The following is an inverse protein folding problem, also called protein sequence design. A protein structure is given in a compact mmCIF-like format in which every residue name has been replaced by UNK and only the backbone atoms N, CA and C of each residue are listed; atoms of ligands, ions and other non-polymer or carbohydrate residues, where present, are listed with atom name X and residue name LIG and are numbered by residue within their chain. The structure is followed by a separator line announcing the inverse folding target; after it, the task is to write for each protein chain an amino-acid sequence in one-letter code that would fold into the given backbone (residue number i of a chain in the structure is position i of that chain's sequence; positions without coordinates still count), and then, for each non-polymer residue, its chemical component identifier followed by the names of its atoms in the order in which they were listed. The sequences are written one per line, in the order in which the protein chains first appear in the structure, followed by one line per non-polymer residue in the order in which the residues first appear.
data_IF_766427041674
#
_entry.id   IF_766427041674
#
_cell.length_a   1.000
_cell.length_b   1.000
_cell.length_c   1.000
_cell.angle_alpha   90.00
_cell.angle_beta   90.00
_cell.angle_gamma   90.00
#
_symmetry.space_group_name_H-M   'P 1'
#
loop_
_entity.id
_entity.type
_entity.pdbx_description
1 polymer ?
#
# COMPACT_ATOMS: atom_id res chain seq x y z
N UNK A 1 -50.99 28.04 -5.74
CA UNK A 1 -49.84 26.89 -5.11
C UNK A 1 -48.74 26.19 -6.02
N UNK A 2 -48.76 26.08 -7.14
CA UNK A 2 -47.72 25.46 -7.75
C UNK A 2 -46.73 26.14 -7.46
N UNK A 3 -46.46 27.58 -7.85
CA UNK A 3 -45.66 28.46 -7.91
C UNK A 3 -44.71 28.68 -6.04
N UNK A 4 -45.19 28.70 -5.20
CA UNK A 4 -44.93 28.53 -3.94
C UNK A 4 -43.98 26.74 -3.72
N UNK A 5 -44.74 25.71 -4.08
CA UNK A 5 -44.12 24.49 -4.54
C UNK A 5 -42.66 24.77 -4.74
N UNK A 6 -42.56 25.01 -6.12
CA UNK A 6 -41.64 25.20 -6.74
C UNK A 6 -40.29 25.95 -6.33
N UNK A 7 -40.73 27.17 -5.16
CA UNK A 7 -39.06 28.11 -4.79
C UNK A 7 -39.04 26.97 -3.51
N UNK A 8 -39.96 25.90 -3.02
CA UNK A 8 -39.57 25.19 -1.46
C UNK A 8 -38.75 24.30 -1.98
N UNK A 9 -38.89 23.33 -3.51
CA UNK A 9 -37.95 22.54 -3.93
C UNK A 9 -36.86 22.99 -4.66
N UNK A 10 -36.51 24.40 -4.78
CA UNK A 10 -35.41 25.07 -5.26
C UNK A 10 -34.62 25.50 -4.49
N UNK A 11 -35.27 25.82 -3.09
CA UNK A 11 -34.21 25.64 -1.68
C UNK A 11 -33.63 24.91 -1.42
N UNK A 12 -34.53 23.97 -1.06
CA UNK A 12 -34.31 22.35 -0.21
C UNK A 12 -32.73 21.73 -1.27
N UNK A 13 -33.13 22.18 -2.76
CA UNK A 13 -31.49 21.43 -3.42
C UNK A 13 -30.82 22.08 -3.16
N UNK A 14 -30.45 23.62 -3.06
CA UNK A 14 -29.74 24.84 -2.84
C UNK A 14 -29.09 24.30 -1.48
N UNK A 15 -30.37 24.19 -1.00
CA UNK A 15 -29.49 23.63 0.95
C UNK A 15 -28.73 22.50 0.74
N UNK A 16 -28.95 21.25 0.04
CA UNK A 16 -28.58 20.31 0.05
C UNK A 16 -27.40 20.35 -1.06
N UNK A 17 -27.66 21.17 -2.07
CA UNK A 17 -25.65 21.28 -2.79
C UNK A 17 -24.85 21.98 -2.21
N UNK A 18 -25.52 23.00 -0.90
CA UNK A 18 -24.12 23.87 -0.21
C UNK A 18 -24.00 22.76 0.98
N UNK A 19 -25.03 21.59 1.31
CA UNK A 19 -24.37 20.89 2.71
C UNK A 19 -23.58 19.70 2.28
N UNK A 20 -23.91 18.89 0.25
CA UNK A 20 -22.63 18.44 -0.46
C UNK A 20 -21.51 19.01 -0.50
N UNK A 21 -21.06 20.46 -0.74
CA UNK A 21 -19.98 21.08 -1.03
C UNK A 21 -18.87 21.47 0.16
N UNK A 22 -19.62 21.50 1.29
CA UNK A 22 -18.98 21.40 2.39
C UNK A 22 -18.33 20.25 3.30
N UNK A 23 -18.07 19.13 2.70
CA UNK A 23 -16.89 18.73 3.22
C UNK A 23 -16.05 18.89 2.80
N UNK A 24 -15.41 19.72 3.27
CA UNK A 24 -13.89 20.12 3.21
C UNK A 24 -13.21 18.88 3.81
N UNK A 25 -12.80 17.87 3.11
CA UNK A 25 -11.80 17.13 3.87
C UNK A 25 -10.78 18.01 4.39
N UNK A 26 -10.78 18.15 6.29
CA UNK A 26 -9.93 18.70 7.11
C UNK A 26 -8.77 17.59 6.97
N UNK A 27 -7.52 17.69 6.54
CA UNK A 27 -6.82 16.67 6.71
C UNK A 27 -5.92 17.08 8.13
N UNK A 28 -6.29 16.01 9.03
CA UNK A 28 -5.68 16.23 10.19
C UNK A 28 -4.10 15.54 10.18
N UNK A 29 -3.61 16.70 10.52
CA UNK A 29 -2.04 16.25 10.70
C UNK A 29 -2.37 15.43 11.88
N UNK A 30 -1.98 14.04 11.86
CA UNK A 30 -2.23 13.21 13.29
C UNK A 30 -1.03 13.22 14.44
N UNK A 31 -0.16 12.84 13.60
CA UNK A 31 1.52 13.22 14.48
C UNK A 31 2.55 12.71 13.61
N UNK A 32 3.63 13.67 13.90
CA UNK A 32 4.96 13.00 13.38
C UNK A 32 5.08 11.82 13.60
N UNK A 33 5.37 10.18 12.18
CA UNK A 33 5.65 9.01 12.93
C UNK A 33 7.22 8.78 14.00
N UNK A 34 7.20 9.34 14.43
CA UNK A 34 8.96 9.77 15.44
C UNK A 34 9.86 10.11 14.74
N UNK A 35 10.30 11.77 14.94
CA UNK A 35 11.10 12.57 15.85
C UNK A 35 12.36 11.42 16.76
N UNK A 36 11.37 10.46 17.03
CA UNK A 36 12.09 9.64 17.88
C UNK A 36 13.00 8.38 17.34
N UNK A 37 12.78 7.96 16.41
CA UNK A 37 13.51 7.10 15.58
C UNK A 37 14.96 7.89 14.65
N UNK A 38 15.84 7.21 15.60
CA UNK A 38 17.53 7.93 14.88
C UNK A 38 17.66 7.26 13.03
N UNK A 39 16.55 6.28 12.88
CA UNK A 39 16.73 5.93 11.20
C UNK A 39 15.51 6.83 10.99
N UNK A 40 15.54 7.95 10.94
CA UNK A 40 14.73 8.65 10.01
C UNK A 40 14.94 8.06 7.99
N UNK A 41 14.11 7.21 7.97
CA UNK A 41 13.77 6.97 6.40
C UNK A 41 13.20 5.23 6.19
N UNK A 42 12.99 4.88 6.96
CA UNK A 42 13.08 3.53 6.90
C UNK A 42 11.38 2.95 6.83
N UNK A 43 10.51 3.72 6.25
CA UNK A 43 8.79 3.55 6.95
C UNK A 43 8.67 3.94 5.36
N UNK A 44 7.97 3.08 4.55
CA UNK A 44 7.47 2.81 3.02
C UNK A 44 5.96 2.70 2.82
N UNK A 45 5.56 2.49 3.55
CA UNK A 45 3.64 2.24 3.38
C UNK A 45 2.95 2.62 4.29
N UNK A 46 1.91 3.02 4.62
CA UNK A 46 0.77 2.76 5.75
C UNK A 46 -0.26 2.36 5.45
N UNK A 47 -1.23 1.20 5.98
CA UNK A 47 -2.29 0.99 5.55
C UNK A 47 -3.23 1.43 6.77
N UNK A 48 -4.42 1.31 6.87
CA UNK A 48 -5.72 1.64 7.55
C UNK A 48 -6.42 0.14 7.45
N UNK A 49 -6.74 -0.44 8.75
CA UNK A 49 -7.64 -1.71 8.47
C UNK A 49 -9.05 -1.07 8.17
N UNK A 50 -9.39 -2.14 6.94
CA UNK A 50 -10.93 -1.29 5.93
C UNK A 50 -11.80 -1.94 6.61
N UNK A 51 -12.11 -2.54 7.60
CA UNK A 51 -13.09 -2.44 8.58
C UNK A 51 -12.93 -2.14 9.64
N UNK A 52 -12.22 -1.24 10.54
CA UNK A 52 -11.37 -1.04 11.85
C UNK A 52 -10.72 0.72 11.50
N UNK A 53 -11.61 1.59 11.20
CA UNK A 53 -10.31 2.75 11.04
C UNK A 53 -9.91 3.49 12.31
N UNK A 54 -9.48 2.55 13.16
CA UNK A 54 -8.80 3.02 14.82
C UNK A 54 -7.28 2.24 14.50
N UNK A 55 -7.13 0.91 13.66
CA UNK A 55 -6.37 0.17 13.32
C UNK A 55 -5.36 0.88 12.17
N UNK A 56 -3.95 0.96 12.26
CA UNK A 56 -3.36 1.22 11.08
C UNK A 56 -1.82 0.62 11.10
N UNK A 57 -1.54 0.01 10.37
CA UNK A 57 -0.40 -0.96 9.95
C UNK A 57 0.60 0.12 8.91
N UNK A 58 2.14 0.25 9.63
CA UNK A 58 3.40 1.08 9.26
C UNK A 58 4.26 -0.55 8.71
N UNK A 59 4.69 -0.17 7.52
CA UNK A 59 5.70 -1.04 7.27
C UNK A 59 7.31 -0.34 6.47
N UNK A 60 8.10 -1.12 6.08
CA UNK A 60 9.46 0.12 6.24
C UNK A 60 10.51 -0.93 6.05
N UNK A 61 11.70 -0.63 5.77
CA UNK A 61 13.45 -1.21 5.52
C UNK A 61 13.55 -2.11 6.85
N UNK A 62 14.42 -2.70 6.85
CA UNK A 62 14.75 -3.85 7.39
C UNK A 62 13.67 -4.70 8.44
N UNK A 63 12.46 -4.90 7.06
CA UNK A 63 11.63 -5.95 7.76
C UNK A 63 10.64 -5.05 8.97
N UNK A 64 11.00 -4.24 8.92
CA UNK A 64 9.99 -3.43 9.95
C UNK A 64 8.95 -3.23 9.98
N UNK A 65 7.76 -3.66 10.60
CA UNK A 65 6.25 -3.91 11.07
C UNK A 65 5.97 -3.31 12.22
N UNK A 66 4.95 -2.52 12.36
CA UNK A 66 4.43 -1.64 13.13
C UNK A 66 2.87 -1.37 12.85
N UNK A 67 1.76 -1.50 13.94
CA UNK A 67 0.60 -1.52 14.53
C UNK A 67 0.56 -0.12 14.88
N UNK A 68 -0.73 0.64 14.77
CA UNK A 68 -0.79 2.27 15.95
C UNK A 68 -2.12 1.69 15.79
N UNK A 69 -2.46 2.41 16.89
CA UNK A 69 -4.32 2.30 17.71
C UNK A 69 -4.54 3.59 17.48
N UNK A 70 -5.28 4.12 16.85
CA UNK A 70 -6.15 5.33 17.38
C UNK A 70 -7.36 5.80 17.85
N UNK A 71 -7.77 6.57 18.56
CA UNK A 71 -8.75 6.86 19.30
C UNK A 71 -9.39 8.57 19.33
N UNK A 72 -10.42 9.44 19.04
CA UNK A 72 -10.80 10.41 19.09
C UNK A 72 -10.98 9.96 20.96
N UNK A 73 -10.33 11.31 20.99
CA UNK A 73 -10.54 11.82 23.01
C UNK A 73 -11.20 12.76 22.87
N UNK A 74 -12.35 13.09 23.51
CA UNK A 74 -12.58 14.82 23.46
C UNK A 74 -11.88 15.48 24.59
N UNK A 75 -11.51 16.54 24.25
CA UNK A 75 -10.29 17.82 24.97
C UNK A 75 -11.23 19.17 24.98
N UNK A 76 -12.02 19.10 26.01
CA UNK A 76 -12.69 20.72 26.30
C UNK A 76 -13.82 20.58 25.29
N UNK A 77 -14.17 19.71 24.87
CA UNK A 77 -15.69 19.96 24.02
C UNK A 77 -14.96 19.60 22.92
N UNK A 78 -13.98 19.20 22.15
CA UNK A 78 -13.59 19.32 20.70
C UNK A 78 -13.05 17.62 20.58
N UNK A 79 -13.27 16.95 19.44
CA UNK A 79 -12.37 15.68 19.32
C UNK A 79 -11.34 15.91 18.97
N UNK A 80 -10.32 15.21 19.47
CA UNK A 80 -9.04 15.67 19.20
C UNK A 80 -8.84 13.84 19.07
N UNK A 81 -8.18 14.12 17.87
CA UNK A 81 -7.29 12.43 17.31
C UNK A 81 -6.18 11.91 18.36
N UNK A 82 -5.97 11.03 18.90
CA UNK A 82 -4.65 10.36 19.57
C UNK A 82 -4.41 9.27 19.01
N UNK A 83 -3.07 9.03 18.52
CA UNK A 83 -2.13 7.57 18.03
C UNK A 83 -1.80 7.29 19.34
N UNK A 84 -1.95 6.20 19.57
CA UNK A 84 -1.26 5.34 20.66
C UNK A 84 -0.55 4.21 19.91
N UNK A 85 0.68 4.65 19.89
CA UNK A 85 1.64 3.29 19.75
C UNK A 85 0.87 1.84 19.94
N UNK A 86 0.50 1.17 19.41
CA UNK A 86 0.06 -0.29 19.97
C UNK A 86 1.52 -0.94 19.95
N UNK A 87 1.28 -1.52 21.38
CA UNK A 87 2.35 -2.59 22.10
C UNK A 87 3.72 -3.64 21.05
N UNK A 88 2.41 -3.43 19.85
CA UNK A 88 2.93 -4.93 18.27
C UNK A 88 4.00 -3.55 17.71
N UNK A 89 5.53 -4.30 17.54
CA UNK A 89 6.17 -3.67 16.41
C UNK A 89 7.30 -4.71 16.56
N UNK A 90 7.39 -5.84 15.47
CA UNK A 90 8.56 -6.48 15.57
C UNK A 90 9.20 -6.17 14.07
N UNK A 91 10.09 -7.50 13.70
CA UNK A 91 10.57 -7.23 12.13
C UNK A 91 10.78 -8.54 11.84
N UNK A 92 10.14 -8.69 10.39
CA UNK A 92 9.99 -9.90 10.08
C UNK A 92 11.47 -10.74 9.57
N UNK A 93 12.40 -10.23 8.93
CA UNK A 93 13.59 -9.94 8.38
C UNK A 93 14.61 -8.70 8.09
N UNK A 94 15.71 -8.42 8.96
CA UNK A 94 16.38 -7.75 8.26
C UNK A 94 17.22 -7.38 6.99
N UNK A 95 16.90 -8.03 6.27
CA UNK A 95 17.36 -8.39 4.88
C UNK A 95 15.99 -8.01 3.47
N UNK A 96 15.41 -7.81 4.76
CA UNK A 96 14.20 -6.91 3.76
C UNK A 96 13.41 -5.72 3.59
N UNK A 97 13.54 -5.01 2.62
CA UNK A 97 12.70 -3.76 2.49
C UNK A 97 11.17 -4.24 2.45
N UNK A 98 10.31 -3.84 2.84
CA UNK A 98 8.89 -4.08 3.13
C UNK A 98 8.60 -2.62 2.31
N UNK A 99 7.42 -2.81 1.11
CA UNK A 99 7.16 -1.60 0.36
C UNK A 99 5.63 -1.28 0.55
N UNK A 100 4.94 -2.73 0.62
CA UNK A 100 3.70 -2.18 0.93
C UNK A 100 2.63 -2.97 1.74
N UNK A 101 1.43 -3.07 2.37
CA UNK A 101 0.81 -3.67 3.31
C UNK A 101 -0.48 -3.45 3.28
N UNK A 102 -1.54 -3.89 3.25
CA UNK A 102 -3.10 -4.43 2.95
C UNK A 102 -3.83 -5.07 4.07
N UNK A 103 -4.79 -4.75 4.77
CA UNK A 103 -5.58 -5.66 5.52
C UNK A 103 -7.21 -5.47 5.20
N UNK A 104 -7.52 -6.70 4.94
CA UNK A 104 -9.16 -6.61 3.92
C UNK A 104 -9.77 -6.29 5.88
N UNK A 105 -9.50 -6.84 6.70
CA UNK A 105 -10.08 -7.37 8.52
C UNK A 105 -8.97 -7.08 9.52
N UNK A 106 -9.74 -7.26 10.36
CA UNK A 106 -8.59 -7.26 11.52
C UNK A 106 -7.81 -8.46 11.77
N UNK A 107 -8.59 -9.92 11.07
CA UNK A 107 -7.72 -11.23 10.77
C UNK A 107 -6.62 -11.12 9.93
N UNK A 108 -6.76 -10.71 8.70
CA UNK A 108 -6.47 -10.91 7.18
C UNK A 108 -5.83 -9.86 6.81
N UNK A 109 -4.27 -9.96 6.68
CA UNK A 109 -3.34 -8.83 6.05
C UNK A 109 -2.50 -9.58 5.04
N UNK A 110 -1.54 -9.06 4.21
CA UNK A 110 -0.50 -9.24 3.26
C UNK A 110 0.45 -7.87 3.62
N UNK A 111 1.62 -8.14 3.30
CA UNK A 111 2.60 -7.42 3.12
C UNK A 111 3.44 -8.09 1.60
N UNK A 112 4.04 -6.93 1.15
CA UNK A 112 5.05 -6.98 -0.15
C UNK A 112 6.11 -6.60 0.70
N UNK A 113 7.06 -6.45 -0.44
CA UNK A 113 8.75 -6.40 -0.22
C UNK A 113 9.59 -7.02 -1.30
N UNK A 114 10.64 -6.85 -0.91
CA UNK A 114 11.69 -7.38 -1.64
C UNK A 114 12.79 -6.98 -0.55
N UNK A 115 14.16 -7.98 -0.80
CA UNK A 115 15.06 -8.38 -0.46
C UNK A 115 16.40 -7.31 -0.50
N UNK A 116 16.75 -6.75 0.17
CA UNK A 116 17.33 -5.65 -0.15
C UNK A 116 18.74 -6.39 -0.75
N UNK A 117 19.06 -5.61 -1.99
CA UNK A 117 20.62 -5.48 -2.78
C UNK A 117 21.65 -5.28 -2.43
N UNK A 118 22.34 -6.09 -0.96
CA UNK A 118 23.05 -5.28 0.17
C UNK A 118 23.74 -4.44 0.39
N UNK A 119 23.85 -3.90 1.28
CA UNK A 119 24.23 -2.81 2.27
C UNK A 119 25.45 -2.68 2.02
N UNK A 120 26.17 -1.80 1.42
CA UNK A 120 27.98 -1.48 1.38
C UNK A 120 28.02 -1.14 2.63
N UNK A 121 28.29 -1.13 3.95
CA UNK A 121 29.05 -0.22 4.74
C UNK A 121 30.07 0.66 4.52
N UNK A 122 30.23 1.81 4.47
CA UNK A 122 31.84 2.66 4.23
C UNK A 122 31.86 1.77 2.99
N UNK A 123 31.50 1.81 1.79
CA UNK A 123 31.70 1.36 0.77
C UNK A 123 32.44 0.05 0.64
N UNK A 124 32.13 -0.82 1.27
CA UNK A 124 32.28 -2.26 0.98
C UNK A 124 31.41 -2.93 1.24
N UNK A 125 31.18 -3.46 0.41
CA UNK A 125 30.24 -4.76 0.82
C UNK A 125 30.29 -6.00 1.66
N UNK A 126 29.16 -6.18 2.49
CA UNK A 126 29.59 -6.86 3.87
C UNK A 126 29.46 -8.47 3.54
N UNK A 127 28.33 -8.69 2.68
CA UNK A 127 28.22 -10.35 2.27
C UNK A 127 27.36 -10.45 1.23
N UNK A 128 27.30 -11.33 0.48
CA UNK A 128 26.17 -11.43 -0.42
C UNK A 128 25.83 -12.95 0.18
N UNK A 129 24.26 -12.39 0.36
CA UNK A 129 23.75 -13.63 1.59
C UNK A 129 23.70 -14.53 0.67
N UNK A 130 23.40 -15.47 1.49
CA UNK A 130 23.76 -17.17 0.57
C UNK A 130 22.36 -17.47 0.25
N UNK A 131 21.52 -16.74 -0.03
CA UNK A 131 19.88 -17.39 -0.61
C UNK A 131 20.19 -16.82 -2.10
N UNK A 132 19.71 -16.97 -2.96
CA UNK A 132 19.56 -16.54 -4.77
C UNK A 132 18.94 -15.90 -5.08
N UNK A 133 19.65 -14.69 -5.60
CA UNK A 133 18.78 -13.27 -5.81
C UNK A 133 18.69 -12.21 -5.00
N UNK A 134 19.78 -10.91 -5.08
CA UNK A 134 18.96 -9.72 -4.50
C UNK A 134 17.89 -9.21 -5.25
N UNK A 135 17.38 -8.23 -4.58
CA UNK A 135 15.98 -7.62 -5.20
C UNK A 135 14.60 -8.39 -5.27
N UNK A 136 14.72 -10.24 -4.88
CA UNK A 136 13.60 -11.17 -5.13
C UNK A 136 12.44 -10.35 -3.80
N UNK A 137 11.33 -10.16 -5.03
CA UNK A 137 9.95 -9.52 -4.24
C UNK A 137 9.77 -10.78 -3.31
N UNK A 138 9.01 -10.55 -2.29
CA UNK A 138 8.28 -11.41 -1.07
C UNK A 138 6.89 -10.74 -0.57
N UNK A 139 5.87 -12.45 -0.22
CA UNK A 139 4.84 -11.50 -0.24
C UNK A 139 4.57 -12.55 1.07
N UNK A 140 4.25 -11.97 2.40
CA UNK A 140 3.57 -12.17 3.78
C UNK A 140 2.52 -12.16 3.93
N UNK A 141 1.62 -13.01 4.36
CA UNK A 141 0.08 -13.11 4.93
C UNK A 141 -0.28 -13.67 6.72
N UNK A 142 -0.79 -13.09 7.11
CA UNK A 142 -1.73 -13.25 8.07
C UNK A 142 -3.55 -13.14 8.12
N UNK A 143 -3.81 -14.44 8.81
CA UNK A 143 -5.40 -14.96 8.91
C UNK A 143 -5.34 -14.72 10.46
N UNK A 144 -4.63 -14.40 11.31
CA UNK A 144 -5.33 -13.83 12.60
C UNK A 144 -4.84 -12.31 13.19
N UNK A 145 -4.54 -11.27 12.34
CA UNK A 145 -4.41 -10.20 12.45
C UNK A 145 -3.15 -9.58 12.53
N UNK A 146 -1.45 -10.70 12.68
CA UNK A 146 -0.57 -10.29 12.44
C UNK A 146 0.62 -9.93 13.66
N UNK A 147 -0.05 -10.68 15.42
CA UNK A 147 0.47 -9.87 16.37
C UNK A 147 1.66 -10.35 16.55
N UNK A 148 2.65 -10.03 15.97
CA UNK A 148 3.92 -10.85 16.45
C UNK A 148 4.38 -11.13 14.78
N UNK A 149 5.37 -11.53 14.53
CA UNK A 149 6.66 -12.03 13.64
C UNK A 149 5.83 -13.22 13.33
N UNK A 150 5.91 -14.24 13.79
CA UNK A 150 5.38 -15.48 13.67
C UNK A 150 3.66 -15.65 13.48
N UNK A 151 3.17 -15.03 13.43
CA UNK A 151 2.30 -14.44 12.87
C UNK A 151 1.50 -14.51 11.81
N UNK A 152 2.87 -14.46 10.55
CA UNK A 152 3.40 -13.53 9.39
C UNK A 152 3.89 -15.30 8.62
N UNK A 153 2.87 -15.66 7.88
CA UNK A 153 3.30 -16.74 7.20
C UNK A 153 3.64 -16.41 5.25
N UNK A 154 5.30 -17.09 5.46
CA UNK A 154 5.68 -16.45 3.60
C UNK A 154 4.77 -17.08 3.06
N UNK A 155 4.56 -16.74 1.97
CA UNK A 155 4.24 -17.45 0.50
C UNK A 155 5.50 -18.14 -0.04
N UNK A 156 5.07 -19.34 0.05
CA UNK A 156 6.17 -20.41 -0.75
C UNK A 156 6.09 -19.86 -2.38
N UNK A 157 8.03 -20.18 -2.89
CA UNK A 157 7.86 -20.08 -4.40
C UNK A 157 7.22 -20.84 -5.16
N UNK A 158 6.77 -22.03 -4.89
CA UNK A 158 6.32 -23.36 -5.46
C UNK A 158 4.65 -22.51 -5.27
N UNK A 159 4.35 -21.60 -5.16
CA UNK A 159 2.84 -20.88 -4.98
C UNK A 159 3.39 -19.79 -6.08
N UNK A 160 3.92 -18.86 -6.48
CA UNK A 160 4.58 -17.78 -7.56
C UNK A 160 4.43 -18.82 -8.83
N UNK A 161 4.49 -18.07 -9.96
CA UNK A 161 4.96 -17.80 -11.37
C UNK A 161 6.44 -18.35 -10.89
N UNK A 162 6.66 -19.31 -12.25
CA UNK A 162 8.36 -19.75 -12.67
C UNK A 162 8.99 -18.44 -12.92
N UNK A 163 8.60 -18.07 -13.61
CA UNK A 163 9.49 -16.59 -14.40
C UNK A 163 9.81 -15.59 -13.38
N UNK A 164 9.18 -15.61 -11.95
CA UNK A 164 9.97 -14.50 -10.53
C UNK A 164 10.87 -15.54 -10.22
N UNK A 165 11.11 -16.76 -9.91
CA UNK A 165 11.99 -17.38 -9.11
C UNK A 165 13.03 -18.15 -10.17
N UNK A 166 13.24 -18.02 -11.90
CA UNK A 166 14.12 -18.30 -12.38
C UNK A 166 15.32 -17.61 -11.89
N UNK A 167 16.34 -18.66 -11.63
CA UNK A 167 17.85 -18.49 -10.96
C UNK A 167 18.51 -17.20 -10.81
N UNK A 168 18.13 -15.99 -11.70
CA UNK A 168 18.37 -14.25 -12.11
C UNK A 168 17.32 -13.69 -11.88
N UNK A 169 15.90 -13.89 -11.75
CA UNK A 169 14.92 -13.42 -11.82
C UNK A 169 15.11 -12.23 -10.68
N UNK A 170 15.22 -11.29 -10.63
CA UNK A 170 15.04 -10.19 -10.03
C UNK A 170 13.91 -9.20 -10.17
N UNK A 171 12.66 -9.21 -9.59
CA UNK A 171 11.51 -8.83 -9.68
C UNK A 171 10.99 -8.15 -8.40
N UNK A 172 11.19 -7.20 -7.88
CA UNK A 172 10.80 -6.63 -6.66
C UNK A 172 8.88 -6.58 -6.57
N UNK A 173 8.48 -6.65 -5.48
CA UNK A 173 7.33 -6.41 -4.95
C UNK A 173 7.14 -5.01 -4.59
N UNK A 174 5.83 -3.92 -5.11
CA UNK A 174 6.22 -3.26 -4.61
C UNK A 174 4.77 -2.62 -4.27
N UNK A 175 3.59 -3.10 -4.66
CA UNK A 175 2.60 -2.75 -3.86
C UNK A 175 1.31 -3.80 -3.66
N UNK A 176 0.48 -3.77 -2.75
CA UNK A 176 -0.76 -5.12 -2.68
C UNK A 176 -1.70 -4.46 -2.38
N UNK A 177 -3.07 -5.09 -2.76
CA UNK A 177 -4.20 -4.97 -2.67
C UNK A 177 -5.27 -5.90 -2.60
N UNK A 178 -6.30 -6.25 -1.92
CA UNK A 178 -7.25 -7.32 -1.92
C UNK A 178 -8.38 -6.43 -1.72
N UNK A 179 -9.65 -7.09 -2.42
CA UNK A 179 -10.70 -6.71 -2.20
C UNK A 179 -11.49 -6.58 -0.81
N UNK A 180 -11.89 -5.17 -0.68
CA UNK A 180 -12.39 -4.84 0.62
C UNK A 180 -13.67 -5.54 0.91
N UNK A 181 -14.16 -6.58 0.28
CA UNK A 181 -15.46 -7.28 0.51
C UNK A 181 -15.15 -8.66 0.11
N UNK A 182 -13.99 -9.23 -0.44
CA UNK A 182 -13.77 -10.25 -0.34
C UNK A 182 -11.76 -10.68 -0.08
N UNK A 183 -11.84 -11.19 0.91
CA UNK A 183 -10.48 -11.06 1.12
C UNK A 183 -9.37 -12.70 0.44
N UNK A 184 -10.47 -12.82 -0.94
CA UNK A 184 -10.00 -13.96 -1.25
C UNK A 184 -9.27 -13.59 -2.93
N UNK A 185 -9.50 -12.29 -3.11
CA UNK A 185 -9.14 -11.74 -4.70
C UNK A 185 -8.71 -10.51 -4.43
N UNK A 186 -7.15 -10.52 -4.96
CA UNK A 186 -5.56 -9.77 -4.53
C UNK A 186 -4.66 -9.67 -5.99
N UNK A 187 -4.37 -8.66 -5.73
CA UNK A 187 -3.00 -7.75 -6.60
C UNK A 187 -2.00 -7.43 -6.25
N UNK A 188 -0.74 -8.22 -6.57
CA UNK A 188 0.65 -7.73 -6.76
C UNK A 188 1.06 -7.14 -7.82
N UNK A 189 1.25 -5.34 -7.61
CA UNK A 189 2.17 -4.85 -8.75
C UNK A 189 3.99 -4.91 -8.05
N UNK A 190 3.91 -5.83 -9.54
CA UNK A 190 5.84 -6.00 -9.16
C UNK A 190 6.40 -4.72 -10.34
N UNK A 191 7.68 -4.76 -10.05
CA UNK A 191 8.90 -4.22 -10.92
C UNK A 191 8.53 -5.44 -12.44
N UNK A 192 9.44 -4.09 -13.63
CA UNK A 192 9.22 -4.65 -14.66
C UNK A 192 8.08 -4.73 -15.50
N UNK A 193 6.46 -4.30 -14.52
CA UNK A 193 5.40 -4.50 -15.42
C UNK A 193 4.76 -5.58 -15.04
N UNK A 194 4.83 -6.70 -14.30
CA UNK A 194 4.25 -7.53 -13.84
C UNK A 194 2.87 -7.28 -12.98
N UNK A 195 2.01 -7.67 -13.50
CA UNK A 195 1.04 -8.03 -12.19
C UNK A 195 0.61 -9.32 -12.04
N UNK A 196 0.90 -9.36 -10.64
CA UNK A 196 0.17 -10.99 -9.69
C UNK A 196 -1.17 -11.11 -9.75
N UNK A 197 -2.20 -11.80 -9.52
CA UNK A 197 -3.51 -12.07 -9.58
C UNK A 197 -3.93 -13.60 -8.56
N UNK A 198 -4.35 -13.41 -7.10
CA UNK A 198 -4.71 -14.53 -6.37
C UNK A 198 -6.41 -14.45 -6.24
N UNK A 199 -6.73 -15.59 -6.33
CA UNK A 199 -8.21 -15.91 -6.08
C UNK A 199 -8.33 -17.11 -4.81
N UNK A 200 -7.50 -17.39 -4.42
CA UNK A 200 -7.29 -17.69 -3.00
C UNK A 200 -6.54 -17.44 -1.62
N UNK A 201 -6.76 -16.12 -1.69
CA UNK A 201 -6.50 -15.30 -0.32
C UNK A 201 -4.82 -15.21 -0.15
N UNK A 202 -4.17 -14.70 -1.74
CA UNK A 202 -2.69 -14.86 -1.55
C UNK A 202 -1.58 -16.29 -1.17
N UNK A 203 -2.56 -17.10 -1.04
CA UNK A 203 -2.07 -18.87 -1.34
C UNK A 203 -1.38 -18.79 -2.40
N UNK A 204 -1.92 -18.67 -3.68
CA UNK A 204 -1.59 -18.83 -4.80
C UNK A 204 -1.52 -17.46 -5.68
N UNK A 205 -0.71 -17.36 -6.82
CA UNK A 205 -0.37 -16.27 -7.41
C UNK A 205 -0.42 -16.77 -9.02
N UNK A 206 -1.12 -16.19 -9.66
CA UNK A 206 -1.14 -16.19 -11.15
C UNK A 206 -0.06 -14.60 -11.90
N UNK A 207 0.11 -14.99 -13.36
CA UNK A 207 0.39 -13.62 -14.05
C UNK A 207 -1.33 -13.35 -14.56
N UNK A 208 -1.43 -12.41 -14.26
CA UNK A 208 -2.75 -12.06 -15.31
C UNK A 208 -2.58 -11.14 -16.12
N UNK A 209 -1.54 -10.20 -16.67
CA UNK A 209 -1.49 -9.92 -17.60
C UNK A 209 -0.21 -9.47 -18.15
N UNK A 210 0.70 -10.13 -19.28
CA UNK A 210 2.17 -9.99 -19.52
C UNK A 210 2.21 -9.35 -21.12
N UNK A 211 1.66 -8.09 -20.48
CA UNK A 211 2.08 -7.21 -22.31
C UNK A 211 3.25 -6.95 -22.36
N UNK A 212 4.14 -8.07 -22.82
CA UNK A 212 5.52 -7.94 -23.60
C UNK A 212 5.51 -7.15 -24.80
N UNK A 213 4.26 -7.11 -25.42
CA UNK A 213 4.10 -6.46 -26.65
C UNK A 213 4.64 -5.03 -26.30
N UNK A 214 5.90 -4.72 -26.41
CA UNK A 214 6.44 -3.44 -26.63
C UNK A 214 6.14 -2.07 -26.96
N UNK A 215 5.26 -2.05 -26.50
CA UNK A 215 4.52 -0.40 -26.06
C UNK A 215 4.54 -0.06 -25.26
N UNK A 216 4.95 0.37 -24.11
CA UNK A 216 5.00 0.93 -22.53
C UNK A 216 4.04 2.39 -22.81
N UNK A 217 4.34 2.38 -23.86
CA UNK A 217 3.30 3.75 -24.24
C UNK A 217 1.81 3.72 -24.18
N UNK A 218 1.00 2.54 -23.98
CA UNK A 218 -0.50 3.11 -24.60
C UNK A 218 -0.95 2.34 -23.58
N UNK A 219 -0.58 1.82 -22.47
CA UNK A 219 -1.59 1.39 -21.07
C UNK A 219 -2.01 2.42 -20.60
N UNK A 220 -1.81 3.50 -20.42
CA UNK A 220 -2.43 4.54 -20.34
C UNK A 220 -3.70 5.28 -20.29
N UNK A 221 -4.73 4.23 -20.95
CA UNK A 221 -6.35 5.02 -21.27
C UNK A 221 -6.80 4.13 -19.86
N UNK A 222 -6.85 3.14 -18.98
CA UNK A 222 -7.78 2.29 -18.38
C UNK A 222 -6.77 2.23 -17.39
N UNK A 223 -5.53 3.05 -16.71
CA UNK A 223 -5.07 2.76 -15.90
C UNK A 223 -4.81 4.07 -15.46
N UNK A 224 -4.68 4.77 -14.41
CA UNK A 224 -4.88 6.20 -15.01
C UNK A 224 -3.53 6.70 -13.98
N UNK A 225 -3.42 7.35 -14.59
CA UNK A 225 -1.75 8.12 -14.42
C UNK A 225 -1.95 9.45 -13.45
N UNK A 226 -1.26 9.46 -12.68
CA UNK A 226 -1.57 10.78 -11.78
C UNK A 226 -0.63 11.72 -12.20
N UNK A 227 -1.45 12.78 -12.82
CA UNK A 227 -0.89 14.05 -13.38
C UNK A 227 -0.09 14.75 -12.54
N UNK A 228 1.15 15.01 -12.70
CA UNK A 228 2.30 15.77 -11.91
C UNK A 228 1.23 17.51 -12.46
N UNK A 229 0.78 17.98 -11.48
CA UNK A 229 0.64 19.28 -11.19
C UNK A 229 0.04 19.51 -9.57
N UNK A 230 0.95 19.15 -8.80
CA UNK A 230 0.40 20.02 -7.84
C UNK A 230 1.72 20.37 -7.16
N UNK A 231 2.00 21.87 -6.94
CA UNK A 231 2.77 22.56 -6.75
C UNK A 231 2.23 23.00 -5.19
N UNK A 232 2.85 22.10 -4.23
CA UNK A 232 3.35 22.57 -3.26
C UNK A 232 3.69 21.40 -2.52
N UNK A 233 4.75 21.88 -1.46
CA UNK A 233 5.70 21.24 -0.39
C UNK A 233 4.91 20.02 -0.08
N UNK A 234 5.45 18.63 -0.19
CA UNK A 234 5.42 17.39 0.89
C UNK A 234 6.30 16.64 0.27
N UNK A 235 7.18 16.33 1.81
CA UNK A 235 8.41 15.66 1.58
C UNK A 235 8.30 13.90 0.72
N UNK A 236 9.06 13.68 0.11
CA UNK A 236 9.35 12.73 -0.65
C UNK A 236 10.70 11.95 -0.25
N UNK A 237 10.33 10.81 0.02
CA UNK A 237 11.84 9.91 0.09
C UNK A 237 11.52 8.33 -1.10
N UNK A 238 11.80 8.83 -2.03
CA UNK A 238 12.93 7.98 -2.82
C UNK A 238 13.34 8.73 -4.08
N UNK A 239 14.91 8.27 -3.76
CA UNK A 239 15.48 8.78 -5.48
C UNK A 239 15.09 8.12 -6.93
N UNK A 240 14.14 9.06 -7.66
CA UNK A 240 13.87 8.37 -8.87
C UNK A 240 13.11 7.18 -9.09
N UNK A 241 12.53 6.45 -8.29
CA UNK A 241 12.10 4.52 -8.86
C UNK A 241 10.88 4.57 -8.98
N UNK A 242 10.66 4.07 -10.17
CA UNK A 242 9.39 3.20 -10.18
C UNK A 242 8.07 3.46 -9.35
N UNK A 243 7.28 4.23 -9.01
CA UNK A 243 5.82 4.48 -8.16
C UNK A 243 5.03 3.18 -8.87
N UNK A 244 4.73 1.89 -8.36
CA UNK A 244 3.46 1.47 -8.48
C UNK A 244 2.50 1.02 -7.56
N UNK A 245 1.57 1.83 -7.38
CA UNK A 245 0.30 1.59 -6.88
C UNK A 245 -0.84 0.52 -7.26
N UNK A 246 -1.33 -0.20 -6.81
CA UNK A 246 -2.39 -1.14 -6.83
C UNK A 246 -3.28 -1.23 -6.09
N UNK A 247 -4.56 -0.76 -6.71
CA UNK A 247 -5.84 -0.73 -5.71
C UNK A 247 -7.08 -1.43 -6.41
N UNK A 248 -7.77 -1.97 -5.81
CA UNK A 248 -8.86 -2.70 -6.11
C UNK A 248 -9.73 -1.77 -5.75
N UNK A 249 -11.36 -1.94 -6.55
CA UNK A 249 -12.60 -1.57 -6.01
C UNK A 249 -13.66 -2.58 -5.50
N UNK A 250 -14.24 -2.07 -5.00
CA UNK A 250 -15.16 -3.00 -3.85
C UNK A 250 -15.97 -4.18 -4.71
N UNK A 251 -15.49 -4.39 -5.80
CA UNK A 251 -16.10 -5.20 -6.59
C UNK A 251 -15.20 -6.55 -7.38
N UNK A 252 -13.98 -6.37 -7.38
CA UNK A 252 -12.72 -7.05 -7.05
C UNK A 252 -12.40 -7.08 -8.58
N UNK A 253 -13.18 -6.34 -9.88
CA UNK A 253 -13.03 -6.60 -11.19
C UNK A 253 -12.31 -5.25 -11.86
N UNK A 254 -12.01 -3.90 -10.90
CA UNK A 254 -11.49 -3.25 -11.31
C UNK A 254 -10.04 -2.99 -10.65
N UNK A 255 -9.17 -3.09 -11.20
CA UNK A 255 -7.48 -2.68 -10.71
C UNK A 255 -7.27 -1.56 -11.46
N UNK A 256 -7.01 -0.22 -10.39
CA UNK A 256 -5.99 0.82 -11.01
C UNK A 256 -4.71 0.50 -10.66
N UNK A 257 -3.71 0.77 -11.36
CA UNK A 257 -2.50 0.41 -11.34
C UNK A 257 -1.86 2.11 -11.40
N UNK A 258 -0.86 3.10 -11.16
CA UNK A 258 -0.63 4.04 -10.72
C UNK A 258 1.48 3.73 -11.16
N UNK A 259 1.78 3.91 -12.98
CA UNK A 259 2.85 4.32 -12.59
C UNK A 259 3.55 5.46 -13.49
N UNK A 260 4.63 5.93 -12.69
CA UNK A 260 5.11 7.13 -12.95
C UNK A 260 6.50 7.16 -13.84
N UNK A 261 6.31 6.00 -15.10
CA UNK A 261 7.20 6.65 -16.67
C UNK A 261 6.26 6.66 -17.54
N UNK A 262 5.72 8.12 -17.34
CA UNK A 262 5.27 8.59 -18.55
C UNK A 262 6.20 9.94 -18.90
N UNK A 263 7.02 10.06 -19.62
CA UNK A 263 8.18 10.98 -20.20
C UNK A 263 7.00 11.80 -21.13
N UNK A 264 6.33 13.02 -20.72
CA UNK A 264 5.61 13.62 -21.47
C UNK A 264 6.53 14.59 -23.14
N UNK A 265 6.39 14.21 -24.34
CA UNK A 265 6.78 14.75 -25.31
C UNK A 265 6.07 15.63 -25.64
#
# INVERSE_FOLDING_TARGET
MKRLILITCLAVLAVAGLMQAQTAYSYHYVDEIGNTSPDKGDWNAVTRVKNNLNTFWVVGDKGRVRRFEASLTPVMGEDQFRITDSSVSFTLDTAYTLTDVCFTDEGHGWIVGYRDTVYTQNGTLIAKPPIPGPGRGQIWYTTDGGDGAEAWDSVLQVNMPPILYEDDAIVPFLSVDFDRTDNQHGYVGCGCGFLLFSSDGGQTWEIRENKRERHWWNVGHRIGSIPRDMTDTSFYNHYGDWYWDVKTESDGNDVYVASDNIQLI
#
